data_IF_838179584149
#
_entry.id   IF_838179584149
#
_cell.length_a   1.000
_cell.length_b   1.000
_cell.length_c   1.000
_cell.angle_alpha   90.00
_cell.angle_beta   90.00
_cell.angle_gamma   90.00
#
_symmetry.space_group_name_H-M   'P 1'
#
loop_
_entity.id
_entity.type
_entity.pdbx_description
1 polymer ?
#
# COMPACT_ATOMS: atom_id res chain seq x y z
N UNK A 1 -40.70 0.95 3.84
CA UNK A 1 -39.13 1.14 3.92
C UNK A 1 -38.62 0.85 2.74
N UNK A 2 -38.02 1.85 1.98
CA UNK A 2 -37.50 1.34 0.55
C UNK A 2 -36.18 1.15 0.68
N UNK A 3 -35.94 -0.51 0.68
CA UNK A 3 -33.88 -0.43 0.63
C UNK A 3 -33.51 0.18 -0.67
N UNK A 4 -32.42 0.60 0.38
CA UNK A 4 -31.72 1.81 -0.60
C UNK A 4 -30.66 1.05 -1.46
N UNK A 5 -31.00 0.84 -2.61
CA UNK A 5 -30.05 -0.35 -3.90
C UNK A 5 -28.95 0.18 -3.30
N UNK A 6 -27.95 -1.20 -3.33
CA UNK A 6 -26.73 -1.18 -3.58
C UNK A 6 -26.07 -0.41 -4.56
N UNK A 7 -25.96 1.06 -4.46
CA UNK A 7 -25.66 1.85 -5.30
C UNK A 7 -23.77 1.61 -6.51
N UNK A 8 -24.23 0.29 -7.24
CA UNK A 8 -23.21 -0.09 -8.30
C UNK A 8 -22.19 1.34 -8.48
N UNK A 9 -21.08 0.94 -7.81
CA UNK A 9 -19.97 1.33 -8.07
C UNK A 9 -19.64 0.59 -9.49
N UNK A 10 -19.89 0.71 -10.50
CA UNK A 10 -20.47 0.28 -12.03
C UNK A 10 -18.69 0.51 -12.63
N UNK A 11 -18.25 1.53 -11.69
CA UNK A 11 -16.82 2.15 -12.65
C UNK A 11 -15.89 2.33 -11.91
N UNK A 12 -14.17 2.02 -11.82
CA UNK A 12 -13.33 2.67 -10.98
C UNK A 12 -13.38 3.98 -10.71
N UNK A 13 -13.10 4.79 -9.42
CA UNK A 13 -13.21 6.23 -10.23
C UNK A 13 -11.99 6.57 -10.85
N UNK A 14 -12.21 7.23 -11.53
CA UNK A 14 -10.95 8.32 -12.67
C UNK A 14 -9.96 9.10 -11.62
N UNK A 15 -8.60 8.73 -11.77
CA UNK A 15 -7.64 8.99 -10.82
C UNK A 15 -7.06 10.22 -11.78
N UNK A 16 -7.17 11.02 -11.53
CA UNK A 16 -6.71 12.95 -11.34
C UNK A 16 -4.86 13.05 -10.51
N UNK A 17 -4.13 12.26 -11.32
CA UNK A 17 -2.56 12.40 -10.57
C UNK A 17 -1.99 13.86 -9.89
N UNK A 18 -1.89 14.83 -11.24
CA UNK A 18 -1.56 15.93 -10.78
C UNK A 18 -2.40 16.92 -9.08
N UNK A 19 -3.78 16.10 -9.37
CA UNK A 19 -4.11 16.58 -8.14
C UNK A 19 -4.24 15.95 -6.98
N UNK A 20 -3.84 14.56 -7.09
CA UNK A 20 -3.66 13.90 -5.78
C UNK A 20 -2.17 14.30 -5.25
N UNK A 21 -1.34 14.32 -6.47
CA UNK A 21 0.10 15.08 -6.16
C UNK A 21 -0.03 16.11 -5.44
N UNK A 22 -0.65 17.14 -5.77
CA UNK A 22 -0.84 18.63 -4.93
C UNK A 22 -1.46 18.28 -3.29
N UNK A 23 -2.65 17.30 -3.63
CA UNK A 23 -3.02 16.95 -2.25
C UNK A 23 -2.28 16.49 -1.02
N UNK A 24 -0.93 15.83 -2.15
CA UNK A 24 0.10 15.29 -1.25
C UNK A 24 1.38 15.96 -0.20
N UNK A 25 1.46 17.43 -1.06
CA UNK A 25 1.94 18.36 -0.26
C UNK A 25 1.33 19.07 0.93
N UNK A 26 2.68 19.56 1.64
CA UNK A 26 2.08 20.02 3.31
C UNK A 26 1.41 21.63 2.72
N UNK A 27 0.64 21.85 3.46
CA UNK A 27 -0.05 23.07 3.44
C UNK A 27 -0.84 24.18 2.27
N UNK A 28 -0.91 22.63 1.10
CA UNK A 28 -1.84 23.34 0.15
C UNK A 28 -3.21 24.32 0.75
N UNK A 29 -3.59 25.20 0.35
CA UNK A 29 -4.61 25.73 0.31
C UNK A 29 -6.14 24.91 -0.24
N UNK A 30 -5.78 23.55 -0.60
CA UNK A 30 -6.75 22.64 -0.49
C UNK A 30 -7.26 22.60 0.01
N UNK A 31 -8.76 22.72 0.63
CA UNK A 31 -9.07 21.41 1.77
C UNK A 31 -8.67 20.42 2.15
N UNK A 32 -8.32 20.25 3.65
CA UNK A 32 -8.59 18.66 3.57
C UNK A 32 -8.89 17.77 3.52
N UNK A 33 -8.08 16.55 2.79
CA UNK A 33 -8.96 15.83 2.35
C UNK A 33 -9.46 14.90 3.40
N UNK A 34 -10.89 14.77 3.61
CA UNK A 34 -11.72 13.97 4.17
C UNK A 34 -12.10 12.64 3.68
N UNK A 35 -11.24 11.81 4.06
CA UNK A 35 -11.64 10.54 3.80
C UNK A 35 -12.87 9.76 4.43
N UNK A 36 -13.80 10.23 3.63
CA UNK A 36 -15.37 9.67 4.28
C UNK A 36 -15.26 7.87 4.05
N UNK A 37 -16.19 7.53 5.38
CA UNK A 37 -16.06 6.18 5.00
C UNK A 37 -17.63 6.61 4.01
N UNK A 38 -17.70 5.10 3.24
CA UNK A 38 -18.14 5.09 2.22
C UNK A 38 -18.43 3.53 2.15
N UNK A 39 -20.19 2.66 3.07
CA UNK A 39 -20.32 1.09 2.88
C UNK A 39 -20.44 0.60 1.76
N UNK A 40 -19.62 -0.55 1.54
CA UNK A 40 -19.55 -1.32 0.51
C UNK A 40 -18.39 -1.08 -0.67
N UNK A 41 -17.93 0.37 -0.20
CA UNK A 41 -16.91 0.68 -1.19
C UNK A 41 -15.52 0.32 -0.63
N UNK A 42 -15.34 0.01 0.86
CA UNK A 42 -13.90 -0.31 1.27
C UNK A 42 -13.65 -1.24 0.47
N UNK A 43 -14.00 -2.28 0.21
CA UNK A 43 -13.50 -3.65 -0.47
C UNK A 43 -13.42 -3.28 -1.91
N UNK A 44 -13.56 -2.02 -2.91
CA UNK A 44 -12.78 -1.70 -3.82
C UNK A 44 -13.56 -2.40 -4.55
N UNK A 45 -15.27 -2.24 -4.66
CA UNK A 45 -16.10 -3.20 -5.81
C UNK A 45 -15.55 -4.97 -5.72
N UNK A 46 -14.84 -5.35 -4.65
CA UNK A 46 -14.31 -7.56 -4.92
C UNK A 46 -15.41 -7.84 -4.42
N UNK A 47 -15.71 -8.83 -4.73
CA UNK A 47 -16.92 -9.85 -4.82
C UNK A 47 -16.38 -10.80 -4.24
N UNK A 48 -17.20 -11.28 -3.33
CA UNK A 48 -16.70 -12.04 -2.16
C UNK A 48 -18.10 -13.70 -2.66
N UNK A 49 -16.91 -14.43 -2.30
CA UNK A 49 -17.77 -15.93 -2.24
C UNK A 49 -17.54 -16.68 -1.03
N UNK A 50 -18.46 -17.18 -0.24
CA UNK A 50 -17.39 -18.28 0.63
C UNK A 50 -16.66 -19.49 0.15
N UNK A 51 -15.65 -19.90 0.72
CA UNK A 51 -14.84 -20.73 0.67
C UNK A 51 -13.93 -20.02 -0.74
N UNK A 52 -13.94 -19.51 -1.43
CA UNK A 52 -13.23 -19.21 -2.71
C UNK A 52 -12.84 -17.39 -2.15
N UNK A 53 -11.34 -17.23 -3.14
CA UNK A 53 -10.80 -16.11 -2.71
C UNK A 53 -11.60 -14.87 -3.54
N UNK A 54 -11.31 -13.85 -2.79
CA UNK A 54 -12.12 -12.72 -3.11
C UNK A 54 -11.49 -12.81 -4.61
N UNK A 55 -12.48 -11.93 -5.42
CA UNK A 55 -12.07 -11.63 -6.91
C UNK A 55 -12.55 -10.30 -6.84
N UNK A 56 -12.14 -9.23 -7.77
CA UNK A 56 -12.31 -8.12 -8.58
C UNK A 56 -13.39 -8.40 -9.59
N UNK A 57 -14.65 -7.20 -9.06
CA UNK A 57 -15.86 -7.05 -10.54
C UNK A 57 -14.98 -6.86 -11.95
N UNK A 58 -15.78 -7.98 -12.48
CA UNK A 58 -15.03 -7.99 -14.28
C UNK A 58 -15.40 -6.75 -15.18
N UNK A 59 -16.66 -6.06 -14.43
CA UNK A 59 -17.29 -5.10 -15.33
C UNK A 59 -16.32 -3.73 -14.99
N UNK A 60 -15.56 -3.66 -13.74
CA UNK A 60 -14.83 -2.86 -14.19
C UNK A 60 -13.55 -2.59 -14.91
N UNK A 61 -13.59 -1.59 -15.55
CA UNK A 61 -12.05 -1.01 -17.05
C UNK A 61 -11.07 -1.06 -15.88
N UNK A 62 -10.11 -1.57 -16.86
CA UNK A 62 -8.64 -1.96 -16.28
C UNK A 62 -8.27 -0.16 -16.24
N UNK A 63 -7.81 0.21 -15.25
CA UNK A 63 -6.84 0.92 -15.05
C UNK A 63 -5.40 0.64 -15.74
N UNK A 64 -5.31 1.88 -16.69
CA UNK A 64 -4.36 2.00 -17.17
C UNK A 64 -3.25 2.22 -16.70
N UNK A 65 -3.00 3.10 -15.48
CA UNK A 65 -1.87 3.77 -15.00
C UNK A 65 -1.06 2.06 -14.73
N UNK A 66 0.19 2.10 -15.33
CA UNK A 66 1.88 1.12 -14.89
C UNK A 66 1.48 1.09 -13.16
N UNK A 67 1.52 -0.04 -12.72
CA UNK A 67 1.86 -0.18 -11.59
C UNK A 67 3.29 0.07 -10.81
N UNK A 68 4.37 -0.09 -12.37
CA UNK A 68 5.24 0.66 -11.49
C UNK A 68 5.70 1.85 -12.36
N UNK A 69 4.71 2.48 -12.28
CA UNK A 69 4.86 3.94 -12.61
C UNK A 69 5.83 4.65 -11.19
N UNK A 70 6.70 5.21 -11.17
CA UNK A 70 7.60 6.18 -10.09
C UNK A 70 6.50 7.02 -9.43
N UNK A 71 6.29 7.50 -8.09
CA UNK A 71 6.12 8.71 -7.58
C UNK A 71 4.63 7.66 -6.82
N UNK A 72 3.66 8.96 -6.60
CA UNK A 72 2.51 8.33 -5.33
C UNK A 72 1.50 7.89 -6.89
N UNK A 73 1.49 7.96 -7.92
CA UNK A 73 0.75 6.85 -8.45
C UNK A 73 -0.72 7.09 -8.53
N UNK A 74 -1.08 8.29 -7.95
CA UNK A 74 -2.29 8.52 -8.26
C UNK A 74 -3.02 8.21 -6.65
N UNK A 75 -2.44 7.81 -5.69
CA UNK A 75 -2.62 7.61 -4.20
C UNK A 75 -2.12 8.76 -3.15
N UNK A 76 -3.17 8.87 -2.45
CA UNK A 76 -2.96 9.84 -1.34
C UNK A 76 -2.11 8.67 -0.20
N UNK A 77 -1.61 9.75 0.59
CA UNK A 77 -1.31 9.29 1.82
C UNK A 77 -2.53 9.12 2.72
N UNK A 78 -2.33 7.95 3.52
CA UNK A 78 -3.23 7.44 4.07
C UNK A 78 -4.43 6.71 3.66
N UNK A 79 -4.42 6.76 1.98
CA UNK A 79 -5.34 5.75 1.19
C UNK A 79 -5.36 3.94 1.76
N UNK A 80 -5.79 3.31 2.27
CA UNK A 80 -5.95 2.20 2.97
C UNK A 80 -7.14 1.29 2.07
N UNK A 81 -6.28 0.08 2.36
CA UNK A 81 -6.83 -1.16 1.47
C UNK A 81 -7.03 -2.50 2.52
N UNK A 82 -8.46 -2.89 1.82
CA UNK A 82 -8.62 -4.35 3.04
C UNK A 82 -7.65 -5.58 2.59
N UNK A 83 -7.38 -5.93 1.61
CA UNK A 83 -6.44 -6.82 0.82
C UNK A 83 -5.53 -6.39 -0.21
N UNK A 84 -4.52 -7.93 -0.92
CA UNK A 84 -3.61 -7.36 -1.38
C UNK A 84 -4.24 -7.06 -3.14
N UNK A 85 -4.95 -7.90 -3.07
CA UNK A 85 -5.68 -7.69 -4.13
C UNK A 85 -6.53 -5.99 -4.80
N UNK A 86 -6.90 -5.59 -3.59
CA UNK A 86 -7.51 -3.89 -3.87
C UNK A 86 -6.19 -3.20 -3.99
N UNK A 87 -4.89 -2.87 -3.08
CA UNK A 87 -4.49 -2.58 -3.47
C UNK A 87 -3.15 -2.23 -4.69
N UNK A 88 -3.59 -3.77 -5.25
CA UNK A 88 -3.18 -3.73 -7.00
C UNK A 88 -3.92 -3.42 -8.23
N UNK A 89 -5.20 -3.39 -7.81
CA UNK A 89 -6.16 -3.07 -8.49
C UNK A 89 -6.18 -2.32 -8.99
N UNK A 90 -5.31 -1.10 -8.00
CA UNK A 90 -5.10 0.78 -7.59
C UNK A 90 -4.31 0.60 -7.92
N UNK A 91 -3.97 0.10 -8.60
CA UNK A 91 -1.70 0.24 -8.87
C UNK A 91 -1.35 0.67 -8.34
N UNK A 92 -1.64 0.88 -6.42
CA UNK A 92 -0.42 0.84 -5.71
C UNK A 92 1.03 0.20 -5.69
N UNK A 93 0.37 -1.12 -5.53
CA UNK A 93 1.67 -2.17 -5.91
C UNK A 93 1.13 -2.98 -7.10
N UNK A 94 2.89 -3.65 -7.82
CA UNK A 94 2.38 -4.60 -8.57
C UNK A 94 2.60 -5.69 -8.44
N UNK A 95 2.05 -6.63 -7.62
CA UNK A 95 2.30 -7.92 -6.91
C UNK A 95 1.31 -7.80 -5.66
N UNK A 96 0.55 -9.04 -6.03
CA UNK A 96 -0.25 -9.64 -4.42
C UNK A 96 0.46 -10.65 -3.60
N UNK A 97 1.82 -11.22 -4.32
CA UNK A 97 2.15 -11.89 -3.13
C UNK A 97 3.99 -11.20 -3.11
N UNK A 98 4.71 -10.47 -3.99
CA UNK A 98 5.91 -9.96 -3.70
C UNK A 98 5.62 -9.09 -2.26
N UNK A 99 6.69 -8.50 -1.87
CA UNK A 99 6.69 -7.34 -0.95
C UNK A 99 7.70 -5.81 -2.10
N UNK A 100 8.13 -6.68 -2.91
CA UNK A 100 8.54 -5.66 -3.73
C UNK A 100 8.11 -5.54 -5.20
N UNK A 101 7.91 -4.33 -5.31
CA UNK A 101 6.79 -3.77 -6.35
C UNK A 101 8.07 -3.05 -7.83
N UNK A 102 8.17 -3.70 -8.69
CA UNK A 102 9.23 -2.70 -9.62
C UNK A 102 9.66 -3.61 -10.95
N UNK A 103 10.15 -3.00 -11.93
CA UNK A 103 10.20 -3.79 -13.37
C UNK A 103 11.79 -4.13 -13.17
N UNK A 104 12.07 -5.05 -13.73
CA UNK A 104 13.09 -5.78 -14.46
C UNK A 104 14.35 -4.64 -15.87
N UNK A 105 15.01 -3.94 -15.11
CA UNK A 105 16.16 -2.72 -15.49
C UNK A 105 15.69 -1.73 -15.44
N UNK A 106 14.51 -1.24 -14.77
CA UNK A 106 13.81 -0.07 -14.35
C UNK A 106 14.59 0.35 -12.76
N UNK A 107 14.08 -0.97 -12.03
CA UNK A 107 14.05 -0.86 -10.59
C UNK A 107 12.77 -1.11 -9.64
N UNK A 108 12.63 -1.00 -8.41
CA UNK A 108 11.71 -1.05 -7.57
C UNK A 108 10.81 0.36 -6.98
N UNK A 109 9.78 0.62 -7.20
CA UNK A 109 8.87 1.66 -7.07
C UNK A 109 8.31 1.50 -5.97
N UNK A 110 7.88 0.18 -5.38
CA UNK A 110 7.13 0.55 -4.41
C UNK A 110 7.34 -1.29 -3.35
N UNK A 111 7.47 -0.73 -1.95
CA UNK A 111 7.55 -2.16 -1.17
C UNK A 111 6.25 -2.17 -0.11
N UNK A 112 5.89 -3.27 0.39
CA UNK A 112 5.23 -3.75 1.28
C UNK A 112 5.69 -3.88 2.77
N UNK A 113 5.87 -3.31 3.82
CA UNK A 113 6.30 -3.67 5.09
C UNK A 113 5.14 -4.72 6.07
N UNK A 114 5.80 -5.71 6.35
CA UNK A 114 5.18 -6.23 7.49
C UNK A 114 5.09 -7.70 7.21
N UNK A 115 5.85 -8.06 6.42
CA UNK A 115 6.30 -9.52 6.52
C UNK A 115 7.65 -9.57 5.77
N UNK A 116 8.36 -9.20 5.98
CA UNK A 116 9.89 -8.99 5.59
C UNK A 116 10.79 -9.58 6.35
N UNK A 117 10.68 -10.85 5.92
CA UNK A 117 11.70 -11.80 7.29
C UNK A 117 11.35 -12.65 8.66
N UNK A 118 10.41 -13.18 8.08
CA UNK A 118 9.91 -14.12 9.52
C UNK A 118 10.93 -15.26 10.07
N UNK A 119 11.98 -15.00 9.84
CA UNK A 119 13.43 -15.88 10.24
C UNK A 119 13.89 -14.29 11.52
N UNK A 120 14.26 -14.89 12.66
CA UNK A 120 15.37 -14.10 13.35
C UNK A 120 16.27 -13.60 12.37
N UNK A 121 17.02 -12.13 12.61
CA UNK A 121 17.81 -11.33 12.15
C UNK A 121 17.23 -11.12 10.68
N UNK A 122 16.81 -10.95 10.09
CA UNK A 122 15.76 -10.65 8.97
C UNK A 122 14.60 -9.88 8.73
N UNK A 123 14.12 -9.40 9.83
CA UNK A 123 13.11 -8.81 9.77
C UNK A 123 13.42 -7.08 9.25
N UNK A 124 12.91 -6.74 8.94
CA UNK A 124 12.44 -4.86 8.81
C UNK A 124 12.44 -4.18 9.88
N UNK A 125 13.43 -3.26 9.90
CA UNK A 125 13.46 -2.12 10.84
C UNK A 125 12.41 -1.26 10.08
N UNK A 126 11.22 -0.68 11.09
CA UNK A 126 10.10 0.22 10.83
C UNK A 126 10.46 1.38 11.98
N UNK A 127 11.19 2.44 11.32
CA UNK A 127 10.99 4.17 12.93
C UNK A 127 10.41 5.00 12.05
N UNK A 128 9.19 4.45 11.65
CA UNK A 128 8.14 5.56 10.49
C UNK A 128 9.00 6.49 9.21
N UNK A 129 9.68 7.26 9.41
CA UNK A 129 10.62 8.08 8.69
C UNK A 129 11.81 7.57 8.08
N UNK A 130 12.35 6.69 8.78
CA UNK A 130 13.30 6.27 8.47
C UNK A 130 13.09 4.38 8.37
N UNK A 131 13.69 3.53 7.55
CA UNK A 131 13.12 1.95 7.25
C UNK A 131 14.56 1.61 7.02
N UNK A 132 14.37 0.08 7.22
CA UNK A 132 15.75 -0.43 7.13
C UNK A 132 15.22 -1.81 6.41
N UNK A 133 14.59 -1.86 5.00
CA UNK A 133 13.91 -3.03 4.57
C UNK A 133 15.07 -4.17 3.97
N UNK A 134 14.21 -5.46 3.86
CA UNK A 134 15.45 -6.59 3.81
C UNK A 134 15.16 -6.83 1.75
N UNK A 135 15.93 -7.03 1.87
CA UNK A 135 15.64 -7.03 -0.74
C UNK A 135 15.21 -8.62 -0.27
N UNK A 136 15.14 -8.90 -1.59
CA UNK A 136 14.77 -10.38 -2.31
C UNK A 136 16.31 -10.68 -2.81
N UNK A 137 15.90 -11.56 -3.80
CA UNK A 137 16.84 -12.24 -4.53
C UNK A 137 17.11 -11.30 -6.04
N UNK A 138 16.21 -10.33 -5.54
CA UNK A 138 16.04 -9.64 -7.72
C UNK A 138 16.93 -8.19 -7.34
N UNK A 139 17.73 -7.86 -8.19
CA UNK A 139 18.20 -6.45 -7.72
C UNK A 139 17.79 -5.17 -8.25
N UNK A 140 16.31 -5.41 -8.22
CA UNK A 140 15.46 -3.72 -8.18
C UNK A 140 15.65 -2.96 -7.27
N UNK A 141 15.73 -3.43 -6.04
CA UNK A 141 16.47 -2.13 -4.59
C UNK A 141 17.58 -1.51 -5.25
N UNK A 142 18.42 -2.40 -5.71
CA UNK A 142 20.03 -2.06 -6.67
C UNK A 142 19.86 -1.04 -7.27
N UNK A 143 19.14 -1.75 -8.43
CA UNK A 143 18.53 -0.19 -9.64
C UNK A 143 18.09 1.41 -8.88
N UNK A 144 16.80 0.72 -8.01
CA UNK A 144 16.43 1.73 -7.18
C UNK A 144 17.25 2.85 -6.69
N UNK A 145 18.31 2.00 -6.07
CA UNK A 145 19.20 2.89 -5.16
C UNK A 145 20.26 3.80 -5.81
N UNK A 146 20.68 2.98 -7.13
CA UNK A 146 21.94 3.70 -8.29
C UNK A 146 21.12 4.72 -8.99
N UNK A 147 19.31 4.78 -9.10
CA UNK A 147 18.84 5.88 -9.73
C UNK A 147 18.33 6.81 -9.16
N UNK A 148 18.49 6.43 -7.34
CA UNK A 148 17.97 7.11 -6.95
C UNK A 148 16.12 7.36 -6.99
N UNK A 149 15.56 6.44 -7.08
CA UNK A 149 14.04 6.29 -7.30
C UNK A 149 13.02 6.58 -6.08
N UNK A 150 12.04 7.11 -6.62
CA UNK A 150 11.03 6.87 -5.76
C UNK A 150 9.88 5.91 -5.31
N UNK A 151 10.04 5.10 -4.11
CA UNK A 151 9.49 4.33 -3.33
C UNK A 151 8.45 4.23 -2.77
N UNK A 152 7.18 3.88 -3.78
CA UNK A 152 5.91 4.17 -2.41
C UNK A 152 6.40 2.76 -1.14
N UNK A 153 6.00 3.05 -0.15
CA UNK A 153 5.91 2.56 1.25
C UNK A 153 4.31 2.37 1.56
N UNK A 154 3.96 0.82 1.59
CA UNK A 154 2.25 0.21 1.72
C UNK A 154 3.23 -0.61 3.49
N UNK A 155 2.30 -0.11 4.38
CA UNK A 155 2.76 -1.17 5.91
C UNK A 155 1.36 -1.55 5.34
N UNK A 156 1.72 -2.94 6.05
CA UNK A 156 0.52 -4.28 6.67
C UNK A 156 0.52 -4.35 8.18
N UNK A 157 -0.78 -4.28 8.09
CA UNK A 157 -1.20 -4.77 9.73
C UNK A 157 0.33 -5.70 10.63
N UNK A 158 0.28 -5.43 11.04
CA UNK A 158 1.45 -6.58 12.01
C UNK A 158 1.30 -6.30 13.59
N UNK A 159 1.44 -7.25 14.92
CA UNK A 159 1.02 -6.63 15.79
C UNK A 159 1.58 -5.49 16.59
N UNK A 160 3.44 -5.68 16.17
CA UNK A 160 3.79 -5.53 17.04
C UNK A 160 4.51 -4.38 16.07
N UNK A 161 4.14 -3.30 15.47
CA UNK A 161 4.66 -2.57 15.03
C UNK A 161 4.17 -0.82 15.28
N UNK A 162 4.33 -0.06 16.14
CA UNK A 162 3.80 1.40 15.99
C UNK A 162 3.39 2.26 14.81
N UNK A 163 3.47 1.79 13.71
CA UNK A 163 3.70 2.57 12.37
C UNK A 163 2.94 1.62 11.81
N UNK A 164 2.11 0.04 12.01
CA UNK A 164 1.03 -0.56 11.17
C UNK A 164 -0.08 0.10 11.29
N UNK A 165 -0.85 -0.05 10.33
CA UNK A 165 -2.37 0.41 10.70
C UNK A 165 -2.78 -1.19 11.19
N UNK A 166 -4.10 -0.95 12.33
CA UNK A 166 -4.56 -2.02 13.00
C UNK A 166 -5.42 -2.95 11.83
N UNK A 167 -5.25 -3.44 10.97
CA UNK A 167 -6.29 -4.04 10.05
C UNK A 167 -5.90 -4.09 8.35
N UNK A 168 -5.44 -4.50 7.39
CA UNK A 168 -4.86 -3.93 6.00
C UNK A 168 -4.07 -3.87 5.75
N UNK A 169 -4.18 -2.72 4.86
CA UNK A 169 -2.55 -1.95 4.27
C UNK A 169 -3.03 -0.54 4.08
N UNK A 170 -1.94 0.02 4.17
CA UNK A 170 -1.77 1.27 4.42
C UNK A 170 -0.55 2.30 3.64
N UNK A 171 -1.23 2.84 2.59
CA UNK A 171 -0.23 4.16 1.88
C UNK A 171 0.57 5.32 2.57
N UNK A 172 1.81 4.91 3.02
CA UNK A 172 2.03 5.83 3.50
C UNK A 172 3.49 7.16 3.39
N UNK A 173 3.59 6.82 2.12
CA UNK A 173 3.94 7.98 1.23
C UNK A 173 5.39 7.98 0.48
N UNK A 174 6.28 8.65 0.34
CA UNK A 174 7.06 8.39 -0.73
C UNK A 174 8.70 8.05 0.03
N UNK A 175 9.35 7.09 -0.17
CA UNK A 175 10.87 7.56 0.52
C UNK A 175 12.21 7.06 -0.41
N UNK A 176 13.20 7.20 -0.85
CA UNK A 176 14.44 6.77 -1.12
C UNK A 176 15.37 5.85 -0.48
N UNK A 177 15.46 4.65 -1.09
CA UNK A 177 16.45 4.54 -0.57
C UNK A 177 18.47 5.42 -0.63
N UNK A 178 18.96 5.57 0.71
CA UNK A 178 20.41 6.34 1.18
C UNK A 178 21.27 5.16 1.15
N UNK A 179 21.19 3.95 1.31
CA UNK A 179 22.10 3.31 1.66
C UNK A 179 21.91 1.52 1.56
N UNK A 180 22.68 0.59 1.81
CA UNK A 180 22.02 -0.59 2.23
C UNK A 180 23.46 -1.13 2.76
N UNK A 181 23.17 -2.08 3.96
CA UNK A 181 24.14 -2.64 4.41
C UNK A 181 23.55 -4.31 4.74
N UNK A 182 24.91 -4.84 4.15
CA UNK A 182 25.11 -6.28 4.73
C UNK A 182 24.23 -6.80 5.87
N UNK A 183 23.48 -7.65 5.76
CA UNK A 183 22.62 -8.64 6.85
C UNK A 183 24.41 -10.05 7.73
N UNK A 184 24.54 -9.64 8.98
CA UNK A 184 25.90 -10.75 8.95
C UNK A 184 25.21 -12.09 9.20
N UNK A 185 24.12 -11.83 9.69
CA UNK A 185 23.31 -13.31 9.34
C UNK A 185 23.41 -13.78 8.41
N UNK A 186 23.14 -13.41 7.17
CA UNK A 186 22.75 -14.15 6.24
C UNK A 186 23.66 -13.46 4.64
N UNK A 187 24.42 -14.09 4.64
CA UNK A 187 25.39 -13.94 3.29
C UNK A 187 24.37 -13.55 2.22
N UNK A 188 25.23 -12.51 1.15
CA UNK A 188 24.36 -11.95 0.18
C UNK A 188 23.26 -10.89 0.52
N UNK A 189 22.56 -10.83 1.82
CA UNK A 189 21.73 -10.59 1.67
C UNK A 189 22.00 -8.73 2.27
N UNK A 190 20.71 -8.11 1.89
CA UNK A 190 21.22 -6.93 2.22
C UNK A 190 19.83 -6.06 2.90
N UNK A 191 19.95 -5.43 3.65
CA UNK A 191 18.95 -4.33 4.61
C UNK A 191 19.00 -2.85 3.59
N UNK A 192 18.36 -2.52 2.82
CA UNK A 192 18.20 -1.28 2.33
C UNK A 192 17.81 -0.10 3.32
N UNK A 193 18.53 1.15 3.66
CA UNK A 193 18.17 2.17 4.02
C UNK A 193 17.36 2.62 3.22
N UNK A 194 15.94 3.07 3.96
CA UNK A 194 15.39 4.31 3.56
C UNK A 194 14.59 5.39 4.11
N UNK A 195 15.13 6.65 3.37
CA UNK A 195 14.37 7.44 4.38
C UNK A 195 13.15 8.31 3.39
N UNK A 196 11.99 8.96 4.27
CA UNK A 196 10.80 9.54 3.69
C UNK A 196 11.51 10.68 3.28
N UNK A 197 11.17 11.04 1.85
CA UNK A 197 10.90 12.14 0.98
C UNK A 197 10.54 13.21 1.85
N UNK A 198 11.08 14.58 2.08
CA UNK A 198 10.18 15.88 2.51
C UNK A 198 9.68 16.66 1.88
N UNK A 199 8.73 16.97 2.33
CA UNK A 199 7.76 17.91 1.51
C UNK A 199 6.66 17.08 1.16
N UNK A 200 6.27 16.37 1.76
CA UNK A 200 5.07 15.49 1.91
C UNK A 200 4.40 15.83 3.28
N UNK A 201 2.84 15.51 2.96
CA UNK A 201 1.66 14.88 4.23
C UNK A 201 2.48 14.60 5.33
N UNK A 202 2.35 14.37 6.65
CA UNK A 202 2.65 13.42 7.78
C UNK A 202 1.88 11.82 7.50
N UNK A 203 2.33 11.11 7.25
CA UNK A 203 1.77 10.07 7.71
C UNK A 203 0.49 9.99 8.77
N UNK A 204 -0.68 8.99 7.86
CA UNK A 204 -2.19 9.77 8.63
C UNK A 204 -2.04 8.09 9.15
N UNK A 205 -1.73 8.13 10.31
CA UNK A 205 -2.23 7.03 11.66
C UNK A 205 -3.01 6.51 12.01
N UNK A 206 -4.01 7.35 11.43
CA UNK A 206 -5.84 7.78 11.58
C UNK A 206 -6.43 6.77 10.76
N UNK A 207 -5.59 5.98 9.85
CA UNK A 207 -6.96 5.46 8.46
C UNK A 207 -5.79 3.65 9.05
N UNK A 208 -6.82 2.85 9.21
CA UNK A 208 -8.28 2.66 8.86
C UNK A 208 -9.05 3.58 9.69
N UNK A 209 -10.40 4.00 9.59
CA UNK A 209 -11.40 4.40 10.17
C UNK A 209 -12.12 3.77 10.83
N UNK A 210 -12.81 4.19 12.24
CA UNK A 210 -13.32 2.74 12.98
C UNK A 210 -14.20 1.99 12.26
N UNK A 211 -15.33 2.62 11.73
CA UNK A 211 -15.94 2.16 10.64
C UNK A 211 -15.68 0.83 9.36
N UNK A 212 -14.32 1.49 8.66
CA UNK A 212 -13.73 0.68 8.08
C UNK A 212 -13.01 -0.49 8.87
N UNK A 213 -12.73 -0.59 10.09
CA UNK A 213 -12.26 -1.76 10.67
C UNK A 213 -13.47 -2.51 11.38
N UNK A 214 -14.38 -2.07 11.49
CA UNK A 214 -15.37 -2.96 11.94
C UNK A 214 -16.56 -3.78 10.71
N UNK A 215 -16.81 -2.80 9.34
CA UNK A 215 -16.99 -3.75 8.30
C UNK A 215 -15.94 -4.61 7.77
N UNK A 216 -14.15 -4.38 8.24
CA UNK A 216 -14.00 -5.02 7.60
C UNK A 216 -13.34 -6.40 8.53
N UNK A 217 -13.71 -6.49 9.83
CA UNK A 217 -14.02 -7.36 10.38
C UNK A 217 -15.03 -8.51 10.23
N UNK A 218 -16.24 -7.29 9.73
CA UNK A 218 -17.75 -8.39 9.54
C UNK A 218 -17.62 -9.16 8.43
N UNK A 219 -17.04 -8.54 7.43
CA UNK A 219 -16.33 -9.59 6.14
C UNK A 219 -15.86 -10.62 6.20
N UNK A 220 -14.99 -10.41 6.83
CA UNK A 220 -13.18 -11.78 7.29
C UNK A 220 -14.52 -12.51 8.24
N UNK A 221 -14.96 -12.53 9.41
CA UNK A 221 -16.19 -13.19 10.23
C UNK A 221 -16.83 -13.89 9.14
N UNK A 222 -17.03 -13.39 8.02
CA UNK A 222 -18.49 -13.77 6.89
C UNK A 222 -17.69 -14.81 6.39
N UNK A 223 -16.45 -14.56 6.21
CA UNK A 223 -15.71 -15.66 5.25
C UNK A 223 -15.21 -16.65 5.97
N UNK A 224 -14.95 -16.42 7.27
CA UNK A 224 -14.44 -17.76 8.40
C UNK A 224 -15.10 -18.64 8.81
N UNK A 225 -16.48 -18.40 9.45
CA UNK A 225 -17.56 -19.21 9.25
C UNK A 225 -18.27 -20.51 7.82
N UNK A 226 -17.46 -21.71 8.30
CA UNK A 226 -18.27 -22.57 7.62
C UNK A 226 -19.28 -23.17 7.57
#
# INVERSE_FOLDING_TARGET
MSAIPMSTILENPKVNLEAIDKLNLPNTGAAEVKFEYVKGYMFRGMKFQRSKPPRNNQSWKDDARDPHTEGHNGHLIGDWWPYTISFQRDRAHGSILRGIGGKAGAGAVSIVVGSGGGKKGYENIDNGNTLGYCGDETNLMDLSLEKGMLIRVIRKAISNSDHAPPVGYRYDGLYKITGKNPIPEKEGKYRYELVRVENQKPMNQLRPTAEEIDEFYKQDNWLSKK
#
